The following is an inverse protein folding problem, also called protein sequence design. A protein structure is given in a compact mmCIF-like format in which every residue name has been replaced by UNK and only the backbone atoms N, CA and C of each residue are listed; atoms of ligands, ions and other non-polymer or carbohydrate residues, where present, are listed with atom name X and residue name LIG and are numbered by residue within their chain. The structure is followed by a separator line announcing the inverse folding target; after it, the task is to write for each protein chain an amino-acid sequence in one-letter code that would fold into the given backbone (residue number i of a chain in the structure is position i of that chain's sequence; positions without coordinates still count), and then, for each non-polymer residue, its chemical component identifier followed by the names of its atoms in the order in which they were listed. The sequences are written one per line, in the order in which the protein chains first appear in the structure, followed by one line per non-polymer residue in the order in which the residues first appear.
data_IF_779041161591
#
_entry.id   IF_779041161591
#
_cell.length_a   1.000
_cell.length_b   1.000
_cell.length_c   1.000
_cell.angle_alpha   90.00
_cell.angle_beta   90.00
_cell.angle_gamma   90.00
#
_symmetry.space_group_name_H-M   'P 1'
#
loop_
_entity.id
_entity.type
_entity.pdbx_description
1 polymer ?
#
# COMPACT_ATOMS: atom_id res chain seq x y z
N UNK A 1 2.79 39.07 -1.24
CA UNK A 1 2.51 39.69 -2.89
C UNK A 1 3.93 40.16 -3.49
N UNK A 2 4.70 40.22 -4.20
CA UNK A 2 6.05 40.22 -4.80
C UNK A 2 5.88 39.89 -6.38
N UNK A 3 5.66 40.20 -7.65
CA UNK A 3 5.39 39.99 -8.92
C UNK A 3 6.43 40.82 -9.88
N UNK A 4 7.27 39.44 -10.82
CA UNK A 4 8.12 40.62 -11.64
C UNK A 4 8.27 39.68 -13.19
N UNK A 5 8.21 40.24 -13.98
CA UNK A 5 6.84 39.56 -15.54
C UNK A 5 7.71 39.22 -16.49
N UNK A 6 6.65 38.65 -17.38
CA UNK A 6 7.00 38.21 -18.24
C UNK A 6 7.86 38.28 -19.84
N UNK A 7 7.93 37.44 -20.73
CA UNK A 7 7.92 37.47 -22.05
C UNK A 7 9.36 36.58 -22.73
N UNK A 8 9.29 36.19 -23.57
CA UNK A 8 8.94 36.33 -25.08
C UNK A 8 9.05 34.70 -25.76
N UNK A 9 8.00 34.87 -26.53
CA UNK A 9 7.60 33.97 -27.92
C UNK A 9 8.23 34.11 -29.02
N UNK A 10 8.25 33.05 -29.91
CA UNK A 10 8.42 33.39 -31.36
C UNK A 10 9.78 33.01 -31.30
N UNK A 11 10.75 32.63 -32.85
CA UNK A 11 10.30 32.37 -34.26
C UNK A 11 11.21 31.07 -34.43
N UNK A 12 10.87 30.32 -35.21
CA UNK A 12 10.49 30.46 -36.93
C UNK A 12 10.38 29.20 -37.88
N UNK A 13 9.20 28.76 -38.25
CA UNK A 13 8.81 28.36 -39.63
C UNK A 13 10.37 27.93 -40.79
N UNK A 14 9.67 26.92 -41.24
CA UNK A 14 10.46 26.47 -42.67
C UNK A 14 9.06 25.11 -43.21
N UNK A 15 8.39 25.76 -44.16
CA UNK A 15 7.26 24.64 -45.20
C UNK A 15 8.31 24.85 -46.17
N UNK A 16 8.62 22.65 -46.53
CA UNK A 16 8.69 22.43 -48.27
C UNK A 16 8.63 21.36 -48.14
N UNK A 17 7.54 20.76 -48.70
CA UNK A 17 7.16 19.51 -49.95
C UNK A 17 7.42 19.52 -51.37
N UNK A 18 7.40 19.11 -52.17
CA UNK A 18 7.24 17.07 -52.24
C UNK A 18 8.17 16.91 -53.60
N UNK A 19 8.52 15.28 -53.60
CA UNK A 19 8.13 14.60 -54.86
C UNK A 19 8.79 13.77 -54.99
N UNK A 20 8.29 12.12 -54.94
CA UNK A 20 8.05 11.76 -55.59
C UNK A 20 8.86 10.36 -56.10
N UNK A 21 8.71 9.03 -55.86
CA UNK A 21 9.10 8.02 -57.24
C UNK A 21 8.81 6.94 -56.82
N UNK A 22 7.26 6.23 -56.66
CA UNK A 22 7.07 5.47 -57.57
C UNK A 22 7.80 4.39 -57.84
N UNK A 23 6.85 3.35 -57.32
CA UNK A 23 7.47 1.84 -57.38
C UNK A 23 6.47 0.61 -56.36
N UNK A 24 5.39 0.04 -56.29
CA UNK A 24 4.69 -0.54 -57.31
C UNK A 24 3.71 -1.56 -56.97
N UNK A 25 2.94 -1.26 -56.85
CA UNK A 25 1.66 -2.14 -56.12
C UNK A 25 1.24 -2.95 -57.05
N UNK A 26 1.56 -4.14 -57.02
CA UNK A 26 1.12 -5.11 -57.59
C UNK A 26 -0.06 -6.26 -57.70
N UNK A 27 -0.53 -6.68 -56.10
CA UNK A 27 -1.56 -7.34 -55.47
C UNK A 27 -2.41 -6.84 -54.77
N UNK A 28 -3.52 -5.85 -55.65
CA UNK A 28 -4.43 -5.69 -54.65
C UNK A 28 -5.35 -6.32 -55.31
N UNK A 29 -6.69 -6.52 -54.52
CA UNK A 29 -7.92 -6.63 -54.59
C UNK A 29 -8.72 -6.02 -53.73
N UNK A 30 -9.80 -5.23 -54.03
CA UNK A 30 -10.71 -4.36 -53.33
C UNK A 30 -11.70 -5.01 -52.51
N UNK A 31 -11.80 -5.03 -50.97
CA UNK A 31 -13.26 -5.18 -50.72
C UNK A 31 -13.14 -4.13 -49.82
N UNK A 32 -14.11 -3.09 -49.61
CA UNK A 32 -14.87 -1.91 -48.63
C UNK A 32 -15.73 -2.86 -47.88
N UNK A 33 -14.69 -2.27 -46.56
CA UNK A 33 -15.84 -2.22 -45.67
C UNK A 33 -15.26 -1.13 -44.43
N UNK A 34 -16.46 -0.49 -44.40
CA UNK A 34 -16.66 0.60 -43.32
C UNK A 34 -15.61 0.70 -41.91
N UNK A 35 -15.74 1.93 -41.50
CA UNK A 35 -15.02 1.72 -40.40
C UNK A 35 -15.79 1.36 -38.95
N UNK A 36 -15.18 0.35 -38.40
CA UNK A 36 -15.39 0.14 -37.15
C UNK A 36 -15.04 1.16 -35.84
N UNK A 37 -16.31 1.94 -34.85
CA UNK A 37 -15.95 2.69 -34.12
C UNK A 37 -14.68 2.46 -33.39
N UNK A 38 -13.48 3.72 -32.90
CA UNK A 38 -12.50 2.93 -31.96
C UNK A 38 -13.78 2.82 -30.50
N UNK A 39 -13.41 1.89 -29.76
CA UNK A 39 -13.77 1.81 -28.13
C UNK A 39 -12.97 2.59 -27.53
N UNK A 40 -13.24 3.40 -27.17
CA UNK A 40 -12.79 4.35 -25.29
C UNK A 40 -11.98 3.60 -24.74
N UNK A 41 -11.09 3.83 -24.10
CA UNK A 41 -9.98 2.88 -23.24
C UNK A 41 -10.96 2.53 -21.85
N UNK A 42 -11.36 1.24 -22.05
CA UNK A 42 -11.95 0.47 -20.84
C UNK A 42 -11.15 1.11 -19.47
N UNK A 43 -12.42 0.98 -18.81
CA UNK A 43 -12.02 1.12 -17.40
C UNK A 43 -10.96 1.03 -16.42
N UNK A 44 -10.42 1.26 -15.48
CA UNK A 44 -9.05 0.86 -14.74
C UNK A 44 -9.91 -0.68 -13.89
N UNK A 45 -9.68 -1.55 -14.70
CA UNK A 45 -10.55 -2.51 -13.85
C UNK A 45 -9.25 -3.89 -13.52
N UNK A 46 -7.75 -3.47 -13.91
CA UNK A 46 -6.38 -4.10 -13.97
C UNK A 46 -5.76 -3.71 -12.42
N UNK A 47 -6.30 -4.15 -11.14
CA UNK A 47 -5.89 -5.24 -10.52
C UNK A 47 -6.32 -6.30 -10.12
N UNK A 48 -6.36 -7.27 -10.85
CA UNK A 48 -6.84 -8.50 -10.37
C UNK A 48 -5.63 -8.85 -9.40
N UNK A 49 -5.55 -9.28 -8.82
CA UNK A 49 -4.97 -9.52 -7.69
C UNK A 49 -4.61 -11.24 -8.43
N UNK A 50 -3.02 -12.20 -7.99
CA UNK A 50 -3.34 -13.43 -9.00
C UNK A 50 -3.64 -14.50 -8.37
N UNK A 51 -4.75 -14.83 -8.45
CA UNK A 51 -5.52 -16.09 -8.37
C UNK A 51 -4.51 -17.24 -8.06
N UNK A 52 -3.91 -17.38 -8.15
CA UNK A 52 -2.58 -18.27 -7.62
C UNK A 52 -1.82 -17.72 -6.61
N UNK A 53 -1.53 -17.07 -5.67
CA UNK A 53 -0.71 -16.87 -5.05
C UNK A 53 -0.43 -17.83 -4.04
N UNK A 54 0.31 -18.59 -3.06
CA UNK A 54 0.78 -19.40 -2.39
C UNK A 54 -0.15 -18.92 -1.24
N UNK A 55 -0.70 -20.19 -0.34
CA UNK A 55 -1.55 -19.61 0.83
C UNK A 55 -0.20 -19.52 1.84
N UNK A 56 -0.50 -18.24 2.47
CA UNK A 56 0.38 -17.48 3.40
C UNK A 56 0.73 -18.22 4.58
N UNK A 57 2.48 -18.47 4.67
CA UNK A 57 2.80 -19.09 5.80
C UNK A 57 1.83 -19.69 6.70
N UNK A 58 2.27 -20.66 7.30
CA UNK A 58 1.42 -21.24 8.46
C UNK A 58 1.15 -20.09 10.01
N UNK A 59 2.39 -20.02 10.07
CA UNK A 59 2.97 -19.64 11.18
C UNK A 59 2.30 -17.94 10.95
N UNK A 60 1.81 -17.73 10.08
CA UNK A 60 1.11 -16.40 9.86
C UNK A 60 -0.45 -16.37 10.31
N UNK A 61 -0.57 -17.53 9.71
CA UNK A 61 -2.41 -17.92 9.51
C UNK A 61 -3.10 -18.28 11.40
N UNK A 62 -1.97 -18.77 11.77
CA UNK A 62 -1.95 -18.90 13.28
C UNK A 62 -1.58 -18.08 14.31
N UNK A 63 -1.34 -17.20 13.81
CA UNK A 63 -1.38 -15.56 14.71
C UNK A 63 -2.42 -15.73 15.46
N UNK A 64 -3.01 -15.67 16.58
CA UNK A 64 -3.76 -15.49 17.90
C UNK A 64 -4.72 -13.84 16.99
N UNK A 65 -5.90 -13.83 17.41
CA UNK A 65 -6.32 -13.13 16.79
C UNK A 65 -6.63 -11.82 18.02
N UNK A 66 -6.94 -12.65 19.58
CA UNK A 66 -7.47 -11.82 20.75
C UNK A 66 -6.64 -12.52 21.61
N UNK A 67 -7.04 -12.30 22.77
CA UNK A 67 -6.09 -12.43 24.32
C UNK A 67 -6.64 -13.78 24.52
N UNK A 68 -7.32 -14.23 24.20
CA UNK A 68 -7.90 -15.55 24.89
C UNK A 68 -7.29 -16.79 24.05
N UNK A 69 -7.14 -16.86 22.92
CA UNK A 69 -6.54 -17.10 21.80
C UNK A 69 -4.88 -17.36 21.95
N UNK A 70 -4.36 -16.60 23.17
CA UNK A 70 -3.33 -16.50 23.09
C UNK A 70 -2.19 -17.82 24.44
N UNK A 71 -1.64 -18.21 23.89
CA UNK A 71 -1.67 -19.58 25.08
C UNK A 71 -0.39 -19.33 25.80
N UNK A 72 -0.78 -19.38 26.55
CA UNK A 72 0.29 -19.62 28.03
C UNK A 72 0.68 -17.51 28.20
N UNK A 73 1.91 -17.73 29.26
CA UNK A 73 1.48 -16.30 29.59
C UNK A 73 1.17 -15.40 30.72
N UNK A 74 0.08 -15.95 31.49
CA UNK A 74 -1.35 -15.81 32.34
C UNK A 74 -1.03 -14.62 33.37
N UNK A 75 0.11 -14.52 33.13
CA UNK A 75 0.81 -13.50 34.34
C UNK A 75 0.35 -11.79 33.95
N UNK A 76 0.77 -12.13 32.09
CA UNK A 76 0.92 -10.56 31.13
C UNK A 76 -0.53 -10.39 30.89
N UNK A 77 -1.31 -11.88 29.95
CA UNK A 77 -2.42 -11.46 29.70
C UNK A 77 -3.54 -11.91 30.30
N UNK A 78 -3.30 -12.85 31.50
CA UNK A 78 -4.56 -12.90 31.82
C UNK A 78 -6.14 -12.15 32.54
N UNK A 79 -6.97 -12.13 32.37
CA UNK A 79 -8.55 -11.20 32.93
C UNK A 79 -7.77 -10.26 33.70
N UNK A 80 -6.98 -10.48 34.90
CA UNK A 80 -6.04 -9.73 36.51
C UNK A 80 -4.88 -9.09 35.80
N UNK A 81 -4.27 -9.42 35.00
CA UNK A 81 -2.87 -8.59 35.08
C UNK A 81 -2.77 -7.48 34.20
N UNK A 82 -1.80 -6.68 34.94
CA UNK A 82 -1.80 -5.38 34.51
C UNK A 82 -1.69 -4.91 32.79
N UNK A 83 -0.85 -5.56 32.69
CA UNK A 83 -1.18 -5.61 30.71
C UNK A 83 -2.34 -5.37 29.76
N UNK A 84 -3.17 -6.71 30.45
CA UNK A 84 -4.50 -7.09 29.83
C UNK A 84 -5.53 -5.83 30.17
N UNK A 85 -5.13 -5.40 31.77
CA UNK A 85 -6.66 -4.39 31.85
C UNK A 85 -5.76 -2.83 31.40
N UNK A 86 -4.40 -2.66 31.20
CA UNK A 86 -4.17 -1.26 30.55
C UNK A 86 -4.31 -0.97 29.18
N UNK A 87 -4.63 -2.08 28.40
CA UNK A 87 -4.31 -2.46 26.74
C UNK A 87 -6.33 -1.97 26.82
N UNK A 88 -7.35 -2.91 27.31
CA UNK A 88 -8.67 -2.79 27.83
C UNK A 88 -9.09 -1.42 28.22
N UNK A 89 -8.65 -0.82 28.97
CA UNK A 89 -8.76 0.72 29.16
C UNK A 89 -7.96 1.70 28.32
N UNK A 90 -7.60 1.05 27.29
CA UNK A 90 -6.61 1.64 26.16
C UNK A 90 -5.45 3.16 27.23
N UNK A 91 -5.15 2.71 28.05
CA UNK A 91 -4.12 3.63 28.87
C UNK A 91 -2.89 3.16 28.74
N UNK A 92 -2.21 2.82 27.71
CA UNK A 92 -0.87 2.76 27.44
C UNK A 92 -0.18 3.91 26.52
N UNK A 93 1.43 3.93 26.51
CA UNK A 93 1.93 4.70 25.53
C UNK A 93 2.75 4.17 24.71
N UNK A 94 3.50 3.31 25.34
CA UNK A 94 4.42 2.63 24.50
C UNK A 94 4.55 1.22 25.53
N UNK A 95 5.10 0.65 24.50
CA UNK A 95 5.50 -1.17 24.99
C UNK A 95 6.90 -1.40 24.40
N UNK A 96 7.61 -2.03 25.03
CA UNK A 96 8.36 -2.76 24.59
C UNK A 96 8.59 -4.57 25.31
N UNK A 97 8.20 -5.40 24.17
CA UNK A 97 8.37 -6.40 24.32
C UNK A 97 9.95 -7.25 24.53
N UNK A 98 10.28 -8.16 25.31
CA UNK A 98 11.45 -9.07 25.30
C UNK A 98 11.47 -9.88 25.35
N UNK A 99 12.01 -11.01 25.18
CA UNK A 99 11.95 -12.33 25.36
C UNK A 99 13.11 -13.15 24.22
N UNK A 100 12.92 -14.43 24.54
CA UNK A 100 13.10 -15.55 23.54
C UNK A 100 12.68 -15.67 21.76
N UNK A 101 12.93 -15.41 20.95
CA UNK A 101 12.76 -16.48 19.85
C UNK A 101 11.40 -17.23 19.87
N UNK A 102 10.17 -16.94 19.08
CA UNK A 102 8.49 -17.86 18.87
C UNK A 102 8.24 -17.54 20.35
N UNK A 103 8.42 -16.65 21.26
CA UNK A 103 7.81 -15.90 22.33
C UNK A 103 6.13 -15.70 21.92
N UNK A 104 5.71 -15.27 21.12
CA UNK A 104 5.21 -14.23 20.92
C UNK A 104 4.90 -13.01 20.44
N UNK A 105 5.97 -12.32 20.87
CA UNK A 105 6.07 -11.04 21.15
C UNK A 105 5.42 -10.15 19.67
N UNK A 106 5.78 -10.72 18.63
CA UNK A 106 4.93 -9.67 17.23
C UNK A 106 3.68 -9.98 17.34
N UNK A 107 3.35 -11.64 17.60
CA UNK A 107 1.75 -11.55 17.64
C UNK A 107 1.22 -10.88 18.85
N UNK A 108 1.47 -10.61 20.19
CA UNK A 108 0.97 -10.26 21.14
C UNK A 108 0.88 -8.60 20.91
N UNK A 109 1.48 -7.37 20.13
CA UNK A 109 1.33 -6.61 19.61
C UNK A 109 0.62 -6.64 18.44
N UNK A 110 0.19 -7.43 17.49
CA UNK A 110 -0.93 -7.42 16.67
C UNK A 110 -2.15 -7.91 17.46
N UNK A 111 -2.20 -8.38 18.54
CA UNK A 111 -3.30 -8.65 19.10
C UNK A 111 -3.80 -7.28 20.20
N UNK A 112 -2.94 -6.55 20.62
CA UNK A 112 -2.93 -5.56 21.08
C UNK A 112 -3.72 -4.55 20.25
N UNK A 113 -3.33 -4.25 18.90
CA UNK A 113 -3.19 -3.35 17.98
C UNK A 113 -5.39 -3.81 17.64
N UNK A 114 -5.59 -4.87 17.67
CA UNK A 114 -6.70 -5.65 17.04
C UNK A 114 -7.76 -5.44 18.26
N UNK A 115 -7.12 -5.27 19.59
CA UNK A 115 -7.93 -4.80 20.45
C UNK A 115 -8.58 -3.85 20.82
N UNK A 116 -7.57 -2.70 20.49
CA UNK A 116 -7.85 -1.17 20.60
C UNK A 116 -8.13 -1.02 19.61
N UNK A 117 -8.20 -1.29 18.12
CA UNK A 117 -9.09 -1.13 17.30
C UNK A 117 -8.07 -0.35 16.28
N UNK A 118 -6.24 -0.70 16.63
CA UNK A 118 -5.33 0.23 15.76
C UNK A 118 -5.26 0.03 14.45
N UNK A 119 -4.66 0.71 13.95
CA UNK A 119 -4.05 0.57 12.55
C UNK A 119 -2.30 -0.25 13.13
N UNK A 120 -2.53 -1.77 12.49
CA UNK A 120 -1.25 -2.49 12.55
C UNK A 120 -0.16 -1.82 11.60
N UNK A 121 1.32 -1.39 11.85
CA UNK A 121 2.27 -1.36 10.91
C UNK A 121 3.25 -2.51 11.23
N UNK A 122 3.81 -3.32 10.81
CA UNK A 122 5.54 -4.10 11.09
C UNK A 122 6.55 -3.36 10.06
N UNK A 123 7.15 -3.27 10.84
CA UNK A 123 8.82 -2.40 10.76
C UNK A 123 9.76 -3.58 11.13
N UNK A 124 10.69 -3.67 10.39
CA UNK A 124 11.77 -4.47 10.48
C UNK A 124 12.68 -3.91 10.46
N UNK A 125 13.32 -4.03 11.87
CA UNK A 125 15.00 -3.47 11.79
C UNK A 125 16.32 -3.70 11.68
N UNK A 126 16.19 -4.66 10.76
CA UNK A 126 17.03 -5.14 9.78
C UNK A 126 16.91 -4.28 8.59
N UNK A 127 15.95 -4.60 8.01
CA UNK A 127 15.71 -3.96 6.54
C UNK A 127 15.00 -2.50 6.54
N UNK A 128 14.04 -2.09 7.19
CA UNK A 128 13.93 -1.00 7.53
C UNK A 128 15.21 0.77 7.71
N UNK A 129 15.05 1.57 7.03
CA UNK A 129 15.51 2.84 7.10
C UNK A 129 15.06 3.99 7.98
N UNK A 130 15.58 5.00 7.93
CA UNK A 130 14.88 6.01 8.54
C UNK A 130 13.77 6.39 7.78
N UNK A 131 13.74 6.51 6.09
CA UNK A 131 12.83 6.77 5.19
C UNK A 131 11.32 6.25 5.46
N UNK A 132 11.64 4.64 5.24
CA UNK A 132 10.36 3.83 5.86
C UNK A 132 9.84 4.12 7.36
N UNK A 133 10.49 4.35 8.43
CA UNK A 133 10.12 5.15 9.39
C UNK A 133 9.04 6.38 9.43
N UNK A 134 9.83 7.15 8.31
CA UNK A 134 9.06 8.39 8.17
C UNK A 134 8.08 8.34 7.62
N UNK A 135 8.06 7.63 6.48
CA UNK A 135 6.88 7.24 6.00
C UNK A 135 5.80 6.94 6.68
N UNK A 136 5.63 5.95 7.66
CA UNK A 136 4.82 5.15 8.45
C UNK A 136 4.60 6.22 9.53
N UNK A 137 4.98 7.06 9.92
CA UNK A 137 4.58 8.45 10.90
C UNK A 137 3.38 9.11 9.95
N UNK A 138 3.96 9.46 8.78
CA UNK A 138 3.13 10.36 8.02
C UNK A 138 1.68 9.81 7.79
N UNK A 139 1.63 8.59 7.07
CA UNK A 139 0.86 7.36 7.20
C UNK A 139 -0.24 7.36 8.44
N UNK A 140 0.57 7.88 9.90
CA UNK A 140 -0.24 7.48 10.95
C UNK A 140 -1.04 8.99 11.28
N UNK A 141 -0.26 9.96 10.78
CA UNK A 141 -0.64 11.28 11.22
C UNK A 141 -1.30 11.85 10.11
N UNK A 142 -1.75 11.24 8.90
CA UNK A 142 -2.60 11.13 7.52
C UNK A 142 -3.86 10.63 8.36
N UNK A 143 -4.07 9.20 9.07
CA UNK A 143 -4.95 8.30 9.43
C UNK A 143 -5.82 9.18 11.06
N UNK A 144 -5.11 9.79 11.27
CA UNK A 144 -5.10 10.50 12.56
C UNK A 144 -6.11 12.06 12.42
N UNK A 145 -6.14 12.21 11.23
CA UNK A 145 -6.71 13.01 10.65
C UNK A 145 -7.71 13.20 10.35
N UNK A 146 -7.83 12.06 9.14
CA UNK A 146 -8.82 12.30 8.44
C UNK A 146 -10.06 10.83 8.45
N UNK A 147 -9.62 10.11 9.67
CA UNK A 147 -10.30 9.33 10.28
C UNK A 147 -10.92 8.44 11.88
N UNK A 148 -9.55 8.93 12.52
CA UNK A 148 -9.95 9.03 13.81
C UNK A 148 -9.52 7.18 14.21
N UNK A 149 -8.36 7.07 14.45
CA UNK A 149 -8.20 5.65 14.92
C UNK A 149 -7.47 5.51 13.81
#
# INVERSE_FOLDING_TARGET
MTAVPRRRSEEKRAVHRPQAAATGDLFAPSSETEPAESPLPNKPEDLAEPENAPPAPLAWRMRPRSFEEFVGQEHLIGPAALLRRAVEAERFSSLIFYGPPGSGKTALAGVIASAVGAAFVPLNAVTAGVADLRAAIRDASLRWRTGGR
#
